data_IF_568774612660
#
_entry.id   IF_568774612660
#
_cell.length_a   1.000
_cell.length_b   1.000
_cell.length_c   1.000
_cell.angle_alpha   90.00
_cell.angle_beta   90.00
_cell.angle_gamma   90.00
#
_symmetry.space_group_name_H-M   'P 1'
#
loop_
_entity.id
_entity.type
_entity.pdbx_description
1 polymer ?
#
# COMPACT_ATOMS: atom_id res chain seq x y z
N UNK A 1 -6.76 9.30 13.33
CA UNK A 1 -6.07 9.82 11.45
C UNK A 1 -4.95 10.12 11.73
N UNK A 2 -4.87 11.69 11.92
CA UNK A 2 -3.67 12.25 12.18
C UNK A 2 -2.33 12.00 12.41
N UNK A 3 -2.17 10.21 12.87
CA UNK A 3 -0.71 9.78 13.16
C UNK A 3 -0.66 9.10 11.87
N UNK A 4 -1.59 8.83 11.17
CA UNK A 4 -0.70 7.45 9.66
C UNK A 4 -0.14 8.22 9.34
N UNK A 5 -0.23 9.52 7.94
CA UNK A 5 0.33 10.80 7.41
C UNK A 5 2.07 11.17 8.17
N UNK A 6 1.63 11.02 9.54
CA UNK A 6 3.00 11.95 10.46
C UNK A 6 4.02 10.62 10.41
N UNK A 7 3.18 9.65 10.80
CA UNK A 7 4.64 8.55 11.15
C UNK A 7 5.00 7.69 9.24
N UNK A 8 4.36 7.98 8.21
CA UNK A 8 4.82 8.22 6.93
C UNK A 8 5.51 8.98 6.45
N UNK A 9 5.36 10.30 6.97
CA UNK A 9 6.20 11.19 6.45
C UNK A 9 7.63 11.33 7.40
N UNK A 10 7.49 10.96 8.63
CA UNK A 10 8.83 10.98 9.41
C UNK A 10 9.45 9.53 8.94
N UNK A 11 8.99 8.55 8.87
CA UNK A 11 9.72 7.50 8.35
C UNK A 11 10.15 7.54 6.92
N UNK A 12 9.95 8.25 5.96
CA UNK A 12 10.09 8.84 4.96
C UNK A 12 11.48 9.34 5.10
N UNK A 13 11.76 10.30 6.26
CA UNK A 13 13.28 10.99 5.76
C UNK A 13 14.06 10.46 6.75
N UNK A 14 13.71 9.94 8.07
CA UNK A 14 13.69 9.31 9.45
C UNK A 14 13.57 7.59 9.33
N UNK A 15 13.91 6.57 8.66
CA UNK A 15 13.23 5.04 8.70
C UNK A 15 12.98 4.23 9.55
N UNK A 16 14.82 5.01 10.98
CA UNK A 16 15.01 4.33 12.56
C UNK A 16 14.74 5.46 13.07
N UNK A 17 14.15 5.08 14.22
CA UNK A 17 13.54 5.93 15.15
C UNK A 17 14.69 5.51 16.29
N UNK A 18 15.05 6.87 16.65
CA UNK A 18 16.51 7.08 17.53
C UNK A 18 16.14 8.22 18.37
N UNK A 19 16.91 8.58 19.93
CA UNK A 19 16.90 9.99 20.56
C UNK A 19 18.30 10.16 20.32
N UNK A 20 19.21 10.59 19.00
CA UNK A 20 19.91 10.11 18.63
C UNK A 20 19.95 11.46 17.40
N UNK A 21 20.53 13.10 17.32
CA UNK A 21 19.70 13.28 15.84
C UNK A 21 20.82 13.03 14.86
N UNK A 22 20.46 12.60 13.69
CA UNK A 22 21.06 11.97 12.69
C UNK A 22 21.63 11.04 12.47
N UNK A 23 21.12 10.08 13.53
CA UNK A 23 21.82 8.10 13.89
C UNK A 23 21.26 7.75 12.91
N UNK A 24 21.16 7.52 11.66
CA UNK A 24 20.78 6.62 11.16
C UNK A 24 20.62 5.11 11.31
N UNK A 25 22.01 4.59 12.06
CA UNK A 25 22.18 3.28 12.27
C UNK A 25 23.30 3.19 13.34
N UNK A 26 23.49 2.60 14.57
CA UNK A 26 23.91 2.57 15.43
C UNK A 26 25.82 3.02 15.60
N UNK A 27 25.69 3.91 16.18
CA UNK A 27 26.98 5.00 15.51
C UNK A 27 27.35 5.30 14.07
N UNK A 28 26.30 5.27 13.70
CA UNK A 28 26.61 6.02 12.19
C UNK A 28 26.30 7.36 12.26
N UNK A 29 26.50 8.53 12.24
CA UNK A 29 25.70 9.55 11.95
C UNK A 29 25.25 10.20 10.36
N UNK A 30 24.58 10.63 10.21
CA UNK A 30 24.11 11.32 8.63
C UNK A 30 24.50 13.21 8.90
N UNK A 31 25.11 13.15 8.09
CA UNK A 31 24.97 14.89 8.28
C UNK A 31 23.95 15.38 7.77
N UNK A 32 23.38 16.35 8.54
CA UNK A 32 21.98 17.04 8.50
C UNK A 32 21.61 18.12 7.30
N UNK A 33 23.06 18.78 7.22
CA UNK A 33 23.44 19.71 6.27
C UNK A 33 24.21 19.67 5.43
N UNK A 34 24.91 18.73 4.52
CA UNK A 34 26.16 18.51 4.12
C UNK A 34 25.51 18.98 2.29
N UNK A 35 24.55 18.84 2.42
CA UNK A 35 23.57 19.96 1.21
C UNK A 35 23.90 20.88 1.44
N UNK A 36 23.21 21.63 1.95
CA UNK A 36 23.92 23.34 2.09
C UNK A 36 25.39 23.48 2.18
N UNK A 37 26.06 23.28 1.37
CA UNK A 37 27.32 23.22 1.19
C UNK A 37 27.33 23.48 -0.40
N UNK A 38 27.17 22.39 -1.23
CA UNK A 38 26.83 22.59 -2.60
C UNK A 38 26.13 22.78 -3.32
N UNK A 39 24.89 23.43 -2.20
CA UNK A 39 23.64 23.76 -3.31
C UNK A 39 23.11 24.87 -2.84
N UNK A 40 22.95 26.02 -3.69
CA UNK A 40 22.98 27.58 -3.37
C UNK A 40 21.29 27.62 -2.98
N UNK A 41 20.54 26.90 -3.03
CA UNK A 41 19.06 26.99 -2.78
C UNK A 41 18.93 26.28 -1.47
N UNK A 42 19.76 24.89 -1.13
CA UNK A 42 19.88 24.02 0.34
C UNK A 42 19.92 25.84 1.43
N UNK A 43 21.36 25.90 1.12
CA UNK A 43 22.47 27.58 1.16
C UNK A 43 21.34 28.28 1.83
N UNK A 44 20.54 28.69 0.90
CA UNK A 44 19.63 29.84 0.92
C UNK A 44 18.39 29.40 1.77
N UNK A 45 18.23 28.04 1.70
CA UNK A 45 16.91 27.45 2.85
C UNK A 45 17.36 27.55 4.65
N UNK A 46 18.93 26.99 4.34
CA UNK A 46 19.23 26.63 5.75
C UNK A 46 19.74 28.33 6.57
N UNK A 47 19.93 29.00 5.45
CA UNK A 47 20.33 30.62 5.98
C UNK A 47 18.98 31.40 6.60
N UNK A 48 17.92 31.13 6.04
CA UNK A 48 16.55 31.55 6.53
C UNK A 48 16.09 30.88 7.70
N UNK A 49 16.35 29.47 7.70
CA UNK A 49 15.91 28.76 9.04
C UNK A 49 16.99 29.50 9.96
N UNK A 50 18.18 29.50 10.15
CA UNK A 50 18.81 30.01 10.78
C UNK A 50 18.71 31.09 11.25
N UNK A 51 17.88 32.32 10.63
CA UNK A 51 18.28 33.63 10.88
C UNK A 51 16.84 33.44 11.55
N UNK A 52 15.59 33.20 11.14
CA UNK A 52 14.66 32.55 11.91
C UNK A 52 14.50 32.47 13.72
N UNK A 53 15.12 31.50 13.71
CA UNK A 53 16.20 31.08 15.37
C UNK A 53 16.88 31.66 15.72
N UNK A 54 17.75 33.08 15.01
CA UNK A 54 18.27 33.83 16.14
C UNK A 54 16.96 35.24 15.58
N UNK A 55 16.33 35.24 15.16
CA UNK A 55 15.33 36.25 15.23
C UNK A 55 14.52 36.34 16.85
N UNK A 56 13.75 34.52 16.86
CA UNK A 56 13.60 34.05 17.81
C UNK A 56 14.15 34.31 19.59
N UNK A 57 15.46 33.81 19.13
CA UNK A 57 16.27 34.16 20.53
C UNK A 57 16.57 35.56 20.78
N UNK A 58 16.30 36.06 19.85
CA UNK A 58 16.06 38.00 19.98
C UNK A 58 15.57 38.92 20.62
N UNK A 59 13.77 38.21 20.65
CA UNK A 59 13.06 38.43 21.09
C UNK A 59 12.23 38.22 22.62
N UNK A 60 11.92 38.67 23.55
CA UNK A 60 11.97 38.05 24.62
C UNK A 60 10.49 37.52 25.22
N UNK A 61 9.32 37.97 24.11
CA UNK A 61 7.75 37.46 24.13
C UNK A 61 7.50 37.56 22.75
N UNK A 62 6.89 36.45 22.43
CA UNK A 62 5.86 36.51 20.89
C UNK A 62 6.56 35.97 19.78
N UNK A 63 6.57 34.43 18.66
CA UNK A 63 5.13 33.73 18.94
C UNK A 63 6.11 32.40 17.81
N UNK A 64 6.08 31.07 18.44
CA UNK A 64 6.83 29.87 17.74
C UNK A 64 6.09 29.45 16.45
N UNK A 65 4.92 30.21 16.59
CA UNK A 65 4.05 30.29 15.48
C UNK A 65 4.31 30.76 13.60
N UNK A 66 5.40 31.89 14.02
CA UNK A 66 5.87 32.80 12.96
C UNK A 66 7.11 31.98 11.85
N UNK A 67 7.70 31.54 12.51
CA UNK A 67 8.92 30.12 12.68
C UNK A 67 8.23 29.06 11.74
N UNK A 68 7.31 28.26 11.83
CA UNK A 68 6.60 27.21 11.78
C UNK A 68 5.93 28.09 10.45
N UNK A 69 5.06 28.60 10.63
CA UNK A 69 4.25 29.11 9.25
C UNK A 69 5.64 29.74 8.23
N UNK A 70 6.58 29.99 8.24
CA UNK A 70 7.12 29.74 7.56
C UNK A 70 7.68 28.77 6.45
N UNK A 71 8.62 27.80 7.40
CA UNK A 71 8.61 26.51 7.22
C UNK A 71 7.89 26.16 6.55
N UNK A 72 6.38 26.21 7.06
CA UNK A 72 4.81 25.58 6.07
C UNK A 72 4.89 25.70 4.72
N UNK A 73 5.33 27.59 4.20
CA UNK A 73 5.17 28.16 3.65
C UNK A 73 5.83 27.42 2.22
N UNK A 74 7.29 27.46 3.07
CA UNK A 74 8.56 27.07 1.94
C UNK A 74 8.07 25.65 1.41
N UNK A 75 7.78 24.58 2.34
CA UNK A 75 7.04 23.30 2.26
C UNK A 75 6.25 23.27 1.14
N UNK A 76 5.28 24.22 1.08
CA UNK A 76 3.71 24.25 0.51
C UNK A 76 4.42 24.86 -1.05
N UNK A 77 5.36 25.94 -0.99
CA UNK A 77 5.81 26.45 -2.48
C UNK A 77 6.15 25.26 -3.18
N UNK A 78 6.96 23.97 -2.76
CA UNK A 78 7.89 23.38 -3.74
C UNK A 78 6.50 22.00 -3.60
N UNK A 79 5.76 21.43 -2.44
CA UNK A 79 5.16 20.38 -2.09
C UNK A 79 3.50 20.78 -3.23
N UNK A 80 2.81 22.35 -3.27
CA UNK A 80 1.78 22.44 -3.83
C UNK A 80 2.01 21.72 -5.24
N UNK A 81 2.74 22.61 -6.18
CA UNK A 81 2.92 22.50 -7.69
C UNK A 81 3.38 20.57 -7.48
N UNK A 82 3.85 19.88 -6.96
CA UNK A 82 4.67 18.54 -7.08
C UNK A 82 3.43 17.95 -6.99
N UNK A 83 2.29 17.72 -6.05
CA UNK A 83 0.96 17.42 -6.00
C UNK A 83 -0.20 17.52 -6.66
N UNK A 84 0.33 18.61 -7.29
CA UNK A 84 -1.10 19.20 -8.26
C UNK A 84 -2.01 19.45 -7.58
N UNK A 85 -2.19 19.89 -6.36
CA UNK A 85 -3.29 20.21 -5.31
C UNK A 85 -4.88 20.76 -5.64
N UNK A 86 -4.53 22.01 -6.75
CA UNK A 86 -5.53 22.24 -7.28
C UNK A 86 -6.25 21.54 -8.69
N UNK A 87 -5.34 20.67 -8.93
CA UNK A 87 -6.36 19.45 -10.43
C UNK A 87 -7.22 18.67 -9.45
N UNK A 88 -8.27 18.34 -9.24
CA UNK A 88 -9.26 17.63 -9.05
C UNK A 88 -9.70 16.23 -9.44
N UNK A 89 -8.89 15.79 -10.75
CA UNK A 89 -8.53 14.58 -11.98
C UNK A 89 -8.19 13.74 -10.87
N UNK A 90 -9.23 12.40 -10.69
CA UNK A 90 -8.77 11.37 -10.13
C UNK A 90 -7.50 10.16 -11.15
N UNK A 91 -6.58 9.55 -10.01
CA UNK A 91 -5.30 9.14 -10.76
C UNK A 91 -4.21 9.96 -11.37
N UNK A 92 -4.16 10.81 -11.32
CA UNK A 92 -3.13 11.83 -11.83
C UNK A 92 -1.61 11.13 -11.50
N UNK A 93 -0.93 10.77 -12.82
CA UNK A 93 0.22 11.18 -11.95
C UNK A 93 1.10 11.89 -11.88
N UNK A 94 1.66 11.97 -10.49
CA UNK A 94 2.93 12.71 -10.20
C UNK A 94 3.86 12.94 -10.79
N UNK A 95 4.91 13.93 -10.62
CA UNK A 95 6.28 14.33 -12.08
C UNK A 95 7.27 13.21 -10.90
N UNK A 96 8.26 12.95 -11.28
CA UNK A 96 9.89 12.44 -10.55
C UNK A 96 10.00 13.65 -10.10
N UNK A 97 10.08 13.35 -8.03
CA UNK A 97 10.94 14.00 -7.20
C UNK A 97 12.22 13.94 -7.69
N UNK A 98 13.12 15.07 -8.24
CA UNK A 98 14.33 15.27 -8.71
C UNK A 98 15.33 15.47 -7.30
N UNK A 99 16.26 15.25 -7.74
CA UNK A 99 17.70 15.22 -6.54
C UNK A 99 17.71 16.32 -5.79
N UNK A 100 17.73 17.65 -6.77
CA UNK A 100 17.35 18.99 -6.24
C UNK A 100 16.01 19.20 -5.17
N UNK A 101 14.75 19.09 -5.26
CA UNK A 101 13.69 18.92 -4.99
C UNK A 101 13.56 17.92 -3.53
N UNK A 102 14.12 16.99 -3.58
CA UNK A 102 14.59 15.75 -2.83
C UNK A 102 15.54 16.56 -1.27
N UNK A 103 16.34 17.30 -1.85
CA UNK A 103 17.66 17.95 -1.11
C UNK A 103 17.07 18.95 -0.23
N UNK A 104 16.08 19.58 -1.09
CA UNK A 104 15.21 21.02 -0.28
C UNK A 104 14.56 20.57 0.36
N UNK A 105 13.31 19.35 0.05
CA UNK A 105 12.90 19.06 1.30
C UNK A 105 13.74 18.05 2.50
N UNK A 106 14.55 17.64 2.57
CA UNK A 106 15.23 17.11 3.27
C UNK A 106 15.58 18.13 4.26
N UNK A 107 16.69 19.16 3.87
CA UNK A 107 16.92 20.63 4.42
C UNK A 107 15.36 21.05 5.58
N UNK A 108 14.69 21.30 4.50
CA UNK A 108 13.46 21.98 5.38
C UNK A 108 12.38 20.97 6.61
N UNK A 109 13.23 19.38 6.47
CA UNK A 109 12.99 18.61 7.38
C UNK A 109 13.52 18.22 8.35
N UNK A 110 14.92 18.93 8.05
CA UNK A 110 16.31 18.64 9.34
C UNK A 110 15.69 20.10 10.02
N UNK A 111 14.90 21.18 9.07
CA UNK A 111 14.92 22.51 10.26
C UNK A 111 14.15 22.31 11.09
N UNK A 112 12.57 21.96 10.78
CA UNK A 112 11.67 21.70 11.13
C UNK A 112 10.36 20.88 10.89
N UNK A 113 10.72 19.33 11.33
CA UNK A 113 9.83 18.32 10.90
C UNK A 113 8.35 18.30 11.75
N UNK A 114 8.03 18.68 12.38
CA UNK A 114 6.28 19.58 12.80
C UNK A 114 5.65 20.50 11.60
N UNK A 115 6.10 20.88 11.13
CA UNK A 115 5.76 21.89 9.95
C UNK A 115 5.22 21.22 8.95
N UNK A 116 5.89 19.70 8.52
CA UNK A 116 5.80 18.76 7.50
C UNK A 116 4.11 17.74 7.86
N UNK A 117 3.94 17.71 9.61
CA UNK A 117 2.72 17.43 9.76
C UNK A 117 1.15 17.77 9.91
N UNK A 118 1.35 19.16 9.02
CA UNK A 118 0.38 20.06 8.57
C UNK A 118 0.23 19.84 7.29
N UNK A 119 0.75 19.57 6.56
CA UNK A 119 0.90 18.84 5.10
C UNK A 119 -0.89 18.43 4.90
N UNK A 120 -1.03 17.52 5.60
CA UNK A 120 -2.28 16.56 5.70
C UNK A 120 -3.47 17.11 5.70
N UNK A 121 -3.94 17.84 6.50
CA UNK A 121 -5.17 18.55 6.81
C UNK A 121 -4.87 19.98 5.75
N UNK A 122 -4.34 20.21 4.99
CA UNK A 122 -4.01 21.42 4.13
C UNK A 122 -4.93 20.62 3.03
N UNK A 123 -4.23 19.53 2.61
CA UNK A 123 -4.63 18.96 1.38
C UNK A 123 -5.79 18.42 1.31
N UNK A 124 -6.45 17.87 2.78
CA UNK A 124 -7.53 17.11 2.87
C UNK A 124 -8.58 18.01 2.36
N UNK A 125 -8.26 19.35 2.97
CA UNK A 125 -9.53 20.57 2.53
C UNK A 125 -9.90 20.83 0.69
N UNK A 126 -8.55 20.41 -0.16
CA UNK A 126 -8.49 20.44 -1.64
C UNK A 126 -8.95 19.40 -2.14
N UNK A 127 -8.60 18.19 -2.04
CA UNK A 127 -8.68 16.74 -2.67
C UNK A 127 -9.83 15.88 -1.57
N UNK A 128 -9.92 14.70 -2.64
CA UNK A 128 -10.68 13.78 -2.29
C UNK A 128 -9.86 12.97 -0.97
N UNK A 129 -10.24 12.05 -0.08
CA UNK A 129 -9.71 11.36 0.39
C UNK A 129 -8.93 10.50 -0.21
N UNK A 130 -9.35 10.23 -0.65
CA UNK A 130 -8.09 9.08 -2.31
C UNK A 130 -7.26 9.52 -2.93
N UNK A 131 -7.67 10.83 -3.89
CA UNK A 131 -6.53 11.54 -4.50
C UNK A 131 -5.76 11.82 -3.19
N UNK A 132 -5.91 12.63 -1.99
CA UNK A 132 -5.03 12.79 -1.10
C UNK A 132 -4.13 11.74 -0.79
N UNK A 133 -4.49 10.53 -0.36
CA UNK A 133 -3.93 9.00 0.07
C UNK A 133 -2.93 8.67 -0.98
N UNK A 134 -3.07 8.73 -2.25
CA UNK A 134 -2.45 8.16 -3.61
C UNK A 134 -1.64 9.14 -3.70
N UNK A 135 -1.22 10.42 -3.69
CA UNK A 135 -0.73 11.56 -3.83
C UNK A 135 0.91 11.88 -2.69
N UNK A 136 0.18 11.53 -1.46
CA UNK A 136 1.00 11.64 -0.31
C UNK A 136 1.69 10.43 -0.48
N UNK A 137 1.37 9.46 -0.41
CA UNK A 137 2.03 8.07 -0.73
C UNK A 137 3.29 7.55 -1.27
N UNK A 138 2.16 8.34 -2.89
CA UNK A 138 3.30 8.05 -4.08
C UNK A 138 4.91 9.27 -3.64
N UNK A 139 4.56 10.45 -2.97
CA UNK A 139 5.67 11.39 -2.50
C UNK A 139 6.13 10.98 -1.85
N UNK A 140 5.97 9.90 -0.51
CA UNK A 140 6.63 9.72 0.56
C UNK A 140 7.28 8.87 -0.25
N UNK A 141 6.82 7.40 -0.89
CA UNK A 141 7.87 6.34 -1.62
C UNK A 141 8.86 7.10 -2.61
N UNK A 142 8.70 8.31 -3.14
CA UNK A 142 9.77 8.52 -3.77
C UNK A 142 10.58 9.08 -3.12
N UNK A 143 10.71 9.87 -1.89
CA UNK A 143 11.57 10.09 -0.88
C UNK A 143 12.00 9.02 -0.35
N UNK A 144 11.29 7.72 0.37
CA UNK A 144 11.82 6.75 1.09
C UNK A 144 13.40 6.27 -0.21
N UNK A 145 12.58 6.02 -1.47
CA UNK A 145 13.90 5.49 -2.48
C UNK A 145 14.88 6.21 -2.11
N UNK A 146 14.92 7.81 -2.09
CA UNK A 146 16.17 8.04 -2.08
C UNK A 146 16.87 8.39 -1.26
N UNK A 147 15.98 8.50 0.41
CA UNK A 147 16.62 8.13 1.61
C UNK A 147 17.79 6.95 1.86
N UNK A 148 16.67 5.45 1.33
CA UNK A 148 16.89 4.49 1.38
C UNK A 148 18.66 3.65 0.96
N UNK A 149 18.67 4.50 0.00
CA UNK A 149 19.98 4.50 -0.77
C UNK A 149 20.91 5.28 -0.48
N UNK A 150 20.78 7.01 0.15
CA UNK A 150 21.85 7.05 1.29
C UNK A 150 22.00 6.49 2.25
N UNK A 151 20.87 6.19 3.10
CA UNK A 151 21.09 5.34 4.07
C UNK A 151 22.32 3.93 4.10
N UNK A 152 21.51 3.73 3.16
CA UNK A 152 22.64 1.95 2.25
C UNK A 152 24.02 2.53 2.09
N UNK A 153 24.34 3.37 1.60
CA UNK A 153 25.77 4.58 1.39
C UNK A 153 26.34 4.41 2.92
N UNK A 154 25.70 5.01 3.23
CA UNK A 154 26.41 5.41 4.93
C UNK A 154 26.62 4.50 5.66
N UNK A 155 25.92 3.40 5.70
CA UNK A 155 25.65 2.28 6.89
C UNK A 155 26.50 0.92 6.36
N UNK A 156 26.18 0.87 5.18
CA UNK A 156 27.42 0.09 4.30
C UNK A 156 28.83 -0.12 4.55
N UNK A 157 28.78 1.72 4.25
CA UNK A 157 30.45 1.73 4.62
C UNK A 157 31.32 1.88 5.95
N UNK A 158 30.28 2.38 7.04
CA UNK A 158 30.09 2.25 7.98
C UNK A 158 30.71 0.93 9.06
N UNK A 159 29.73 -0.14 8.55
CA UNK A 159 29.58 -1.52 8.37
C UNK A 159 31.35 -2.20 8.00
N UNK A 160 31.63 -1.88 6.72
CA UNK A 160 32.45 -2.27 5.89
C UNK A 160 33.62 -1.95 6.23
N UNK A 161 33.94 -0.63 7.41
CA UNK A 161 35.52 -0.46 7.67
C UNK A 161 35.86 -0.65 9.31
N UNK A 162 34.69 -1.84 9.99
CA UNK A 162 35.06 -2.50 11.53
C UNK A 162 35.92 -3.78 11.09
N UNK A 163 36.33 -4.04 11.75
CA UNK A 163 37.44 -5.39 11.97
C UNK A 163 37.30 -6.93 11.52
N UNK A 164 36.53 -6.78 10.31
CA UNK A 164 36.03 -8.06 9.66
C UNK A 164 35.99 -8.21 8.22
N UNK A 165 37.15 -7.50 7.65
CA UNK A 165 36.34 -6.33 6.31
C UNK A 165 35.93 -7.02 5.18
N UNK A 166 36.28 -8.55 4.78
CA UNK A 166 35.93 -9.18 3.63
C UNK A 166 34.38 -9.81 3.83
N UNK A 167 34.79 -10.86 5.13
CA UNK A 167 33.47 -11.23 5.12
C UNK A 167 31.68 -10.11 5.12
N UNK A 168 32.10 -9.37 6.06
CA UNK A 168 31.23 -8.09 6.57
C UNK A 168 31.03 -7.80 4.94
N UNK A 169 31.71 -7.44 4.32
CA UNK A 169 31.83 -6.71 2.45
C UNK A 169 31.06 -7.54 1.31
N UNK A 170 31.56 -9.14 1.41
CA UNK A 170 31.05 -10.06 1.10
C UNK A 170 29.13 -10.38 1.49
N UNK A 171 28.83 -10.01 2.55
CA UNK A 171 27.83 -10.13 2.97
C UNK A 171 27.07 -8.74 2.46
N UNK A 172 27.51 -7.75 2.94
CA UNK A 172 27.10 -6.45 2.25
C UNK A 172 26.79 -6.23 0.46
N UNK A 173 27.91 -6.98 0.27
CA UNK A 173 27.50 -6.76 -1.32
C UNK A 173 26.51 -7.87 -1.64
N UNK A 174 26.58 -8.96 -1.17
CA UNK A 174 25.14 -9.69 -1.39
C UNK A 174 23.68 -9.45 -1.37
N UNK A 175 23.92 -8.82 -0.18
CA UNK A 175 22.37 -7.87 0.28
C UNK A 175 22.50 -6.68 -0.71
N UNK A 176 23.05 -5.87 -0.94
CA UNK A 176 22.52 -4.82 -2.11
C UNK A 176 22.47 -5.32 -3.53
N UNK A 177 22.74 -6.95 -4.19
CA UNK A 177 22.67 -7.37 -5.12
C UNK A 177 21.80 -7.62 -5.13
N UNK A 178 21.05 -8.32 -4.01
CA UNK A 178 20.21 -9.33 -4.34
C UNK A 178 18.38 -8.57 -3.92
N UNK A 179 19.45 -7.33 -3.24
CA UNK A 179 17.84 -6.54 -2.94
C UNK A 179 17.94 -5.32 -3.16
N UNK A 180 18.58 -4.89 -4.41
CA UNK A 180 19.67 -3.92 -5.22
C UNK A 180 18.73 -2.70 -4.29
N UNK A 181 19.70 -2.54 -3.10
CA UNK A 181 19.25 -1.29 -1.98
C UNK A 181 20.28 -0.02 -2.46
N UNK A 182 20.62 0.23 -3.50
CA UNK A 182 21.57 0.61 -4.39
C UNK A 182 20.55 1.75 -5.14
N UNK A 183 19.36 1.09 -5.46
CA UNK A 183 18.69 1.39 -6.89
C UNK A 183 17.22 2.13 -6.27
N UNK A 184 16.72 3.00 -7.21
CA UNK A 184 14.93 3.41 -6.59
C UNK A 184 13.98 2.66 -7.28
N UNK A 185 13.00 2.21 -6.70
CA UNK A 185 12.39 1.07 -7.29
C UNK A 185 12.57 0.15 -7.87
N UNK A 186 13.32 -0.49 -7.36
CA UNK A 186 13.78 -1.73 -7.82
C UNK A 186 12.67 -3.57 -7.76
N UNK A 187 13.15 -4.33 -8.79
CA UNK A 187 12.12 -5.36 -9.15
C UNK A 187 11.62 -5.67 -7.78
N UNK A 188 10.32 -5.56 -7.57
CA UNK A 188 9.98 -6.46 -6.45
C UNK A 188 9.34 -8.13 -6.68
N UNK A 189 9.35 -8.19 -7.83
CA UNK A 189 9.46 -9.25 -8.51
C UNK A 189 10.59 -10.28 -8.49
N UNK A 190 11.54 -9.98 -9.12
CA UNK A 190 12.75 -10.33 -8.37
C UNK A 190 13.01 -10.77 -6.83
N UNK A 191 12.91 -9.75 -6.21
CA UNK A 191 12.81 -9.97 -5.07
C UNK A 191 12.50 -11.23 -4.43
N UNK A 192 11.11 -11.06 -4.72
CA UNK A 192 10.37 -12.44 -4.65
C UNK A 192 10.93 -13.48 -4.82
N UNK A 193 10.75 -13.92 -6.09
CA UNK A 193 11.71 -14.83 -6.59
C UNK A 193 12.75 -15.64 -6.06
N UNK A 194 13.83 -14.28 -5.65
CA UNK A 194 14.74 -14.69 -4.94
C UNK A 194 14.46 -15.36 -3.46
N UNK A 195 13.51 -14.58 -2.68
CA UNK A 195 13.14 -15.24 -1.50
C UNK A 195 12.27 -16.80 -1.89
N UNK A 196 11.54 -16.55 -2.60
CA UNK A 196 10.91 -18.10 -2.68
C UNK A 196 12.02 -19.14 -3.02
N UNK A 197 12.54 -19.31 -3.35
CA UNK A 197 14.40 -20.02 -3.62
C UNK A 197 14.61 -20.29 -2.14
N UNK A 198 15.03 -18.97 -1.71
CA UNK A 198 16.18 -19.08 -0.78
C UNK A 198 15.34 -18.90 0.64
N UNK A 199 14.56 -19.26 1.26
CA UNK A 199 13.26 -18.14 2.45
C UNK A 199 14.49 -17.73 3.50
N UNK A 200 15.51 -18.28 3.61
CA UNK A 200 16.68 -18.19 4.65
C UNK A 200 17.20 -16.92 4.39
N UNK A 201 17.76 -16.41 3.31
CA UNK A 201 18.06 -15.20 2.87
C UNK A 201 17.63 -14.23 4.13
N UNK A 202 16.57 -13.99 4.48
CA UNK A 202 16.26 -13.03 5.80
C UNK A 202 16.86 -13.04 6.92
N UNK A 203 17.12 -14.43 7.29
CA UNK A 203 17.71 -14.97 8.55
C UNK A 203 19.21 -14.72 8.60
N UNK A 204 20.30 -14.97 7.16
CA UNK A 204 21.60 -14.24 7.13
C UNK A 204 22.03 -13.79 8.26
N UNK A 205 22.48 -13.71 9.09
CA UNK A 205 23.55 -12.98 10.43
C UNK A 205 24.91 -12.67 9.68
N UNK A 206 24.92 -10.90 9.95
CA UNK A 206 25.85 -10.34 9.53
C UNK A 206 27.20 -10.94 11.04
N UNK A 207 27.83 -12.03 10.88
CA UNK A 207 28.69 -12.40 11.92
C UNK A 207 28.50 -12.17 13.08
N UNK A 208 29.49 -11.41 13.99
CA UNK A 208 29.06 -11.23 15.66
C UNK A 208 28.33 -9.97 15.74
N UNK A 209 27.42 -9.36 15.05
CA UNK A 209 26.80 -8.23 15.52
C UNK A 209 25.43 -8.06 15.57
N UNK A 210 25.23 -9.34 15.78
CA UNK A 210 23.18 -9.86 15.75
C UNK A 210 22.60 -9.62 15.06
N UNK A 211 22.96 -8.54 14.09
CA UNK A 211 21.75 -8.23 12.91
C UNK A 211 21.76 -9.60 11.63
N UNK A 212 20.19 -9.73 11.81
CA UNK A 212 20.18 -10.54 10.42
C UNK A 212 19.92 -10.03 9.38
N UNK A 213 19.36 -10.01 8.11
CA UNK A 213 19.20 -9.56 7.02
C UNK A 213 18.26 -8.65 7.01
N UNK A 214 16.91 -9.09 7.81
CA UNK A 214 15.55 -8.60 7.26
C UNK A 214 15.92 -7.55 8.76
N UNK A 215 16.37 -7.31 9.68
CA UNK A 215 16.62 -6.42 10.55
C UNK A 215 17.49 -4.96 9.94
N UNK A 216 18.70 -5.36 9.18
CA UNK A 216 19.47 -4.60 8.58
C UNK A 216 18.27 -3.84 7.81
N UNK A 217 17.90 -4.15 6.79
CA UNK A 217 17.05 -4.30 5.48
C UNK A 217 16.02 -3.46 6.05
N UNK A 218 15.23 -3.27 7.11
CA UNK A 218 14.30 -2.94 7.71
C UNK A 218 15.02 -1.34 8.39
N UNK A 219 15.85 -1.60 8.78
CA UNK A 219 16.41 -0.15 9.33
C UNK A 219 16.94 0.70 8.52
N UNK A 220 17.40 0.01 7.19
CA UNK A 220 17.80 1.19 6.10
C UNK A 220 16.37 1.61 5.24
N UNK A 221 15.24 0.84 5.08
CA UNK A 221 13.62 1.02 4.56
C UNK A 221 12.94 1.89 5.21
N UNK A 222 12.82 1.31 6.72
CA UNK A 222 11.75 1.51 7.04
C UNK A 222 9.79 0.72 6.91
N UNK A 223 9.38 1.06 7.86
CA UNK A 223 8.34 0.22 7.84
C UNK A 223 7.28 0.11 6.49
N UNK A 224 7.36 1.27 5.86
CA UNK A 224 6.70 1.29 4.86
C UNK A 224 7.07 1.27 3.67
N UNK A 225 8.24 1.21 3.20
CA UNK A 225 8.89 0.53 1.74
C UNK A 225 9.30 -1.31 2.20
N UNK A 226 9.96 -1.70 3.48
CA UNK A 226 9.75 -2.62 3.88
C UNK A 226 8.62 -3.76 3.46
N UNK A 227 7.83 -3.07 3.65
CA UNK A 227 6.08 -3.26 3.79
C UNK A 227 5.93 -3.69 2.32
N UNK A 228 6.33 -2.13 1.09
CA UNK A 228 6.20 -2.46 -0.25
C UNK A 228 6.64 -3.69 -0.82
N UNK A 229 7.98 -3.62 -0.32
CA UNK A 229 8.80 -4.67 -1.01
C UNK A 229 8.99 -5.88 -0.79
N UNK A 230 8.58 -6.52 0.18
CA UNK A 230 8.41 -7.35 0.62
C UNK A 230 7.00 -8.22 1.89
N UNK A 231 5.83 -7.39 0.88
CA UNK A 231 4.46 -7.79 1.60
C UNK A 231 4.31 -9.52 1.33
N UNK A 232 5.25 -10.32 0.48
CA UNK A 232 4.90 -11.73 0.40
C UNK A 232 5.15 -12.24 1.76
N UNK A 233 6.49 -11.33 2.38
CA UNK A 233 7.09 -12.76 3.38
C UNK A 233 5.94 -12.01 4.92
N UNK A 234 5.54 -10.87 4.69
CA UNK A 234 4.63 -10.56 5.82
C UNK A 234 3.55 -11.40 5.61
N UNK A 235 2.79 -11.52 4.51
CA UNK A 235 1.72 -12.06 4.28
C UNK A 235 1.68 -14.12 4.45
N UNK A 236 3.29 -14.21 4.39
CA UNK A 236 3.58 -15.48 4.09
C UNK A 236 2.98 -16.45 5.82
N UNK A 237 3.57 -15.08 6.53
CA UNK A 237 3.98 -15.37 8.08
C UNK A 237 2.70 -15.15 8.34
N UNK A 238 1.72 -14.30 8.09
CA UNK A 238 0.11 -14.02 8.73
C UNK A 238 -0.78 -15.08 8.33
N UNK A 239 -0.20 -15.96 7.20
CA UNK A 239 -1.20 -16.82 6.59
C UNK A 239 -0.89 -18.04 6.38
N UNK A 240 0.09 -18.38 7.68
CA UNK A 240 0.92 -19.82 7.97
C UNK A 240 -0.27 -20.47 8.31
N UNK A 241 -1.59 -20.66 9.16
CA UNK A 241 -2.37 -21.43 9.97
C UNK A 241 -3.47 -21.63 8.23
N UNK A 242 -3.21 -21.16 7.21
CA UNK A 242 -4.41 -21.26 6.11
C UNK A 242 -3.45 -22.00 4.66
N UNK A 243 -2.44 -21.58 5.09
CA UNK A 243 -1.02 -22.43 4.35
C UNK A 243 -1.26 -22.15 2.82
N UNK A 244 -1.33 -20.56 2.75
CA UNK A 244 -1.76 -19.89 1.19
C UNK A 244 -0.22 -19.40 1.14
N UNK A 245 0.01 -19.91 -0.43
CA UNK A 245 1.01 -19.69 -0.98
C UNK A 245 0.75 -18.37 -1.71
N UNK A 246 1.47 -17.46 -1.23
CA UNK A 246 1.63 -16.02 -2.05
C UNK A 246 2.10 -16.00 -3.64
N UNK A 247 1.53 -16.31 -4.34
CA UNK A 247 2.56 -16.46 -5.82
C UNK A 247 1.94 -14.87 -6.84
N UNK A 248 3.02 -14.12 -7.17
CA UNK A 248 2.44 -13.28 -8.22
C UNK A 248 2.27 -13.89 -10.04
N UNK A 249 2.06 -13.33 -10.42
CA UNK A 249 2.50 -13.03 -12.09
C UNK A 249 3.27 -12.62 -12.84
N UNK A 250 4.19 -13.31 -13.00
CA UNK A 250 6.06 -12.47 -13.39
C UNK A 250 5.92 -12.53 -15.20
N UNK A 251 5.15 -13.01 -15.85
CA UNK A 251 4.96 -13.28 -16.80
C UNK A 251 3.89 -12.48 -17.44
N UNK A 252 4.07 -11.24 -17.55
CA UNK A 252 3.09 -10.08 -18.19
C UNK A 252 3.74 -9.60 -19.84
N UNK A 253 2.46 -9.19 -20.95
CA UNK A 253 3.04 -8.67 -22.07
C UNK A 253 3.81 -7.16 -21.73
N UNK A 254 5.11 -7.38 -22.39
CA UNK A 254 6.40 -6.00 -21.50
C UNK A 254 5.81 -4.41 -21.71
N UNK A 255 4.42 -4.01 -22.40
CA UNK A 255 4.16 -2.92 -22.51
C UNK A 255 3.32 -2.38 -21.43
N UNK A 256 2.77 -4.05 -20.91
CA UNK A 256 2.04 -4.13 -19.32
C UNK A 256 2.63 -3.72 -18.43
N UNK A 257 3.77 -4.68 -18.23
CA UNK A 257 4.39 -4.62 -17.09
C UNK A 257 5.49 -3.12 -17.06
N UNK A 258 5.84 -2.51 -18.10
CA UNK A 258 6.67 -1.03 -18.35
C UNK A 258 5.68 -0.29 -18.04
N UNK A 259 3.81 0.28 -17.97
CA UNK A 259 2.93 0.40 -17.78
C UNK A 259 2.39 0.39 -16.01
N UNK A 260 2.96 -0.67 -15.30
CA UNK A 260 2.63 -1.24 -14.36
C UNK A 260 3.99 -0.48 -13.57
N UNK A 261 5.50 -0.73 -14.27
CA UNK A 261 6.34 -0.21 -13.17
C UNK A 261 6.18 1.34 -13.36
N UNK A 262 6.13 2.01 -13.95
CA UNK A 262 5.60 3.35 -14.41
C UNK A 262 4.50 4.25 -13.41
N UNK A 263 3.51 3.44 -13.58
CA UNK A 263 2.43 3.72 -11.97
C UNK A 263 2.63 3.13 -10.60
N UNK A 264 3.85 2.15 -10.91
CA UNK A 264 4.48 2.06 -9.25
C UNK A 264 5.23 3.21 -9.04
N UNK A 265 5.95 4.14 -9.86
CA UNK A 265 6.65 5.31 -9.03
C UNK A 265 5.80 6.85 -9.15
N UNK A 266 4.74 6.75 -10.06
CA UNK A 266 3.94 7.94 -10.29
C UNK A 266 2.69 8.05 -10.04
N UNK A 267 1.98 6.74 -9.27
CA UNK A 267 0.36 6.87 -9.29
C UNK A 267 0.20 5.81 -8.09
N UNK A 268 1.28 5.43 -7.18
CA UNK A 268 1.18 5.02 -5.71
C UNK A 268 0.59 2.93 -5.89
N UNK A 269 0.78 2.60 -7.33
CA UNK A 269 0.56 0.96 -7.51
C UNK A 269 1.75 0.29 -6.63
N UNK A 270 1.46 -0.76 -6.29
CA UNK A 270 2.14 -2.02 -5.46
C UNK A 270 2.11 -3.09 -6.59
N UNK A 271 3.76 -2.98 -7.50
CA UNK A 271 3.48 -4.24 -8.67
C UNK A 271 3.30 -5.48 -7.87
N UNK A 272 3.69 -6.20 -7.04
CA UNK A 272 3.75 -7.35 -6.53
C UNK A 272 2.33 -7.57 -5.96
N UNK A 273 1.67 -6.98 -5.52
CA UNK A 273 0.15 -6.99 -5.32
C UNK A 273 -0.75 -7.40 -6.05
N UNK A 274 -0.57 -6.56 -7.49
CA UNK A 274 -0.71 -5.87 -8.87
C UNK A 274 -1.18 -7.56 -9.44
N UNK A 275 0.08 -8.31 -9.05
CA UNK A 275 0.38 -9.39 -10.32
C UNK A 275 -0.12 -10.33 -9.29
N UNK A 276 -0.12 -10.85 -8.30
CA UNK A 276 -0.96 -11.48 -7.75
C UNK A 276 -2.79 -11.79 -7.93
N UNK A 277 -3.39 -10.46 -7.88
CA UNK A 277 -4.41 -10.22 -8.37
C UNK A 277 -4.45 -11.07 -9.97
N UNK A 278 -3.47 -10.44 -10.75
CA UNK A 278 -3.40 -11.02 -12.14
C UNK A 278 -3.62 -12.11 -12.19
N UNK A 279 -2.62 -13.11 -11.11
CA UNK A 279 -2.12 -14.62 -11.33
C UNK A 279 -3.87 -15.06 -10.88
N UNK A 280 -4.29 -14.62 -9.69
CA UNK A 280 -5.91 -15.45 -9.06
C UNK A 280 -6.96 -15.81 -9.63
N UNK A 281 -7.12 -14.50 -10.42
CA UNK A 281 -8.11 -14.01 -11.35
C UNK A 281 -7.88 -14.42 -12.48
N UNK A 282 -6.53 -14.76 -13.25
CA UNK A 282 -6.52 -14.71 -14.43
C UNK A 282 -6.57 -14.08 -15.40
N UNK A 283 -6.19 -12.93 -15.26
CA UNK A 283 -6.31 -11.14 -16.13
C UNK A 283 -5.46 -11.99 -17.39
N UNK A 284 -6.13 -11.39 -18.45
CA UNK A 284 -5.14 -11.50 -19.57
C UNK A 284 -4.98 -13.44 -20.16
N UNK A 285 -5.57 -13.97 -19.34
CA UNK A 285 -5.50 -15.52 -20.02
C UNK A 285 -6.87 -15.74 -19.70
N UNK A 286 -7.17 -17.40 -20.06
CA UNK A 286 -8.36 -17.56 -20.59
C UNK A 286 -9.26 -18.59 -19.76
N UNK A 287 -8.35 -18.15 -18.42
CA UNK A 287 -8.59 -19.32 -17.04
C UNK A 287 -10.32 -19.22 -17.43
N UNK A 288 -10.34 -20.47 -17.21
CA UNK A 288 -11.72 -20.99 -16.47
C UNK A 288 -12.00 -21.49 -15.58
N UNK A 289 -12.28 -21.35 -14.14
CA UNK A 289 -12.57 -21.40 -13.15
C UNK A 289 -12.93 -22.70 -12.83
N UNK A 290 -14.16 -23.15 -13.76
CA UNK A 290 -15.04 -24.50 -13.95
C UNK A 290 -14.48 -25.62 -13.82
N UNK A 291 -13.18 -25.42 -14.79
CA UNK A 291 -11.61 -26.20 -14.86
C UNK A 291 -11.00 -26.52 -13.82
N UNK A 292 -10.83 -25.82 -12.77
CA UNK A 292 -10.37 -25.65 -11.47
C UNK A 292 -10.55 -26.92 -10.74
N UNK A 293 -9.47 -27.43 -9.95
CA UNK A 293 -9.51 -28.47 -8.90
C UNK A 293 -10.04 -27.54 -8.03
N UNK A 294 -10.95 -28.11 -6.77
CA UNK A 294 -11.77 -27.60 -5.38
C UNK A 294 -10.44 -27.02 -5.04
N UNK A 295 -9.55 -27.61 -4.86
CA UNK A 295 -8.47 -27.08 -4.10
C UNK A 295 -7.95 -25.73 -4.41
N UNK A 296 -7.32 -25.75 -5.68
CA UNK A 296 -6.74 -24.55 -6.36
C UNK A 296 -8.05 -23.42 -6.66
N UNK A 297 -9.29 -23.55 -6.47
CA UNK A 297 -10.12 -22.78 -6.46
C UNK A 297 -10.52 -21.89 -5.36
N UNK A 298 -10.40 -22.82 -3.79
CA UNK A 298 -10.14 -22.33 -2.53
C UNK A 298 -9.13 -21.75 -2.33
N UNK A 299 -7.67 -21.87 -2.79
CA UNK A 299 -6.83 -21.48 -2.55
C UNK A 299 -6.94 -20.14 -3.06
N UNK A 300 -7.37 -19.61 -4.30
CA UNK A 300 -6.97 -18.85 -5.08
C UNK A 300 -8.05 -17.49 -4.81
N UNK A 301 -9.58 -18.30 -3.90
CA UNK A 301 -10.37 -17.27 -3.67
C UNK A 301 -10.09 -16.91 -2.26
N UNK A 302 -9.46 -17.41 -1.39
CA UNK A 302 -8.63 -16.84 0.46
C UNK A 302 -7.48 -16.09 -0.28
N UNK A 303 -6.74 -16.23 -1.47
CA UNK A 303 -5.74 -15.65 -1.50
C UNK A 303 -6.16 -14.01 -2.02
N UNK A 304 -6.89 -14.19 -2.95
CA UNK A 304 -7.95 -12.49 -3.05
C UNK A 304 -8.52 -12.35 -2.17
N UNK A 305 -8.86 -12.80 -0.84
CA UNK A 305 -9.69 -11.98 0.13
C UNK A 305 -8.81 -11.69 0.79
N UNK A 306 -7.44 -12.28 1.21
CA UNK A 306 -6.80 -12.02 2.02
C UNK A 306 -5.79 -10.43 1.46
N UNK A 307 -5.41 -10.56 0.32
CA UNK A 307 -4.77 -9.77 -0.71
C UNK A 307 -5.60 -8.34 -0.39
N UNK A 308 -7.16 -8.96 -0.16
CA UNK A 308 -7.90 -7.49 -0.16
C UNK A 308 -8.18 -6.70 1.36
N UNK A 309 -7.91 -7.70 2.00
CA UNK A 309 -7.70 -7.14 3.41
C UNK A 309 -6.46 -6.93 3.89
N UNK A 310 -5.50 -6.80 3.28
CA UNK A 310 -4.20 -6.94 3.65
C UNK A 310 -4.09 -5.12 3.90
N UNK A 311 -3.12 -5.13 5.30
CA UNK A 311 -2.61 -3.87 6.21
C UNK A 311 -2.73 -2.62 4.77
N UNK A 312 -2.05 -3.20 4.03
CA UNK A 312 -2.10 -2.05 2.53
C UNK A 312 -2.64 -1.29 2.54
N UNK A 313 -4.20 -2.00 2.38
CA UNK A 313 -5.43 -0.77 2.37
C UNK A 313 -6.01 -0.62 3.28
N UNK A 314 -5.83 -0.50 4.45
CA UNK A 314 -6.40 0.23 5.65
C UNK A 314 -6.95 1.58 5.27
N UNK A 315 -5.81 2.11 4.94
CA UNK A 315 -6.02 3.61 4.82
C UNK A 315 -7.17 4.06 3.86
N UNK A 316 -6.66 3.57 2.69
CA UNK A 316 -7.47 3.97 1.74
C UNK A 316 -7.96 2.25 1.09
N UNK A 317 -9.60 2.16 1.34
CA UNK A 317 -10.29 0.55 0.94
C UNK A 317 -9.62 -0.11 -0.54
N UNK A 318 -9.59 -1.11 -0.98
CA UNK A 318 -9.26 -1.94 -2.14
C UNK A 318 -9.82 -1.24 -3.11
N UNK A 319 -11.56 -1.06 -3.11
CA UNK A 319 -12.06 -0.11 -4.38
C UNK A 319 -11.70 1.46 -4.79
N UNK A 320 -11.06 1.94 -3.91
CA UNK A 320 -10.45 3.08 -3.87
C UNK A 320 -9.42 2.95 -4.76
N UNK A 321 -8.05 2.20 -4.23
CA UNK A 321 -6.83 2.12 -4.37
C UNK A 321 -6.36 2.18 -5.89
N UNK A 322 -4.90 2.88 -5.60
CA UNK A 322 -4.35 2.64 -7.13
C UNK A 322 -4.04 1.21 -7.73
N UNK A 323 -4.24 0.13 -6.96
CA UNK A 323 -4.00 -1.01 -7.67
C UNK A 323 -5.18 -1.88 -8.64
N UNK A 324 -6.16 -1.22 -8.00
CA UNK A 324 -7.82 -1.83 -8.62
C UNK A 324 -8.27 -0.38 -9.77
N UNK A 325 -7.68 0.44 -9.00
CA UNK A 325 -7.77 1.54 -10.48
C UNK A 325 -7.07 0.90 -12.02
N UNK A 326 -5.89 0.60 -11.47
CA UNK A 326 -4.40 -0.07 -12.89
C UNK A 326 -5.93 -1.33 -13.28
N UNK A 327 -5.99 -2.13 -12.42
CA UNK A 327 -6.22 -3.61 -12.79
C UNK A 327 -7.37 -2.77 -14.03
N UNK A 328 -8.57 -2.11 -13.43
CA UNK A 328 -9.73 -2.19 -13.95
C UNK A 328 -9.31 -1.27 -15.29
N UNK A 329 -8.54 -0.83 -15.61
CA UNK A 329 -8.10 0.12 -16.53
C UNK A 329 -7.62 -0.39 -17.52
N UNK A 330 -6.55 -1.59 -17.17
CA UNK A 330 -6.05 -2.87 -17.83
C UNK A 330 -5.96 -3.43 -18.31
N UNK A 331 -7.31 -4.46 -17.86
CA UNK A 331 -8.31 -5.65 -17.98
C UNK A 331 -9.70 -5.25 -17.57
N UNK A 332 -10.43 -5.49 -18.49
CA UNK A 332 -11.64 -4.95 -18.99
C UNK A 332 -12.38 -5.93 -18.56
N UNK A 333 -12.00 -6.85 -18.08
CA UNK A 333 -12.33 -8.36 -17.69
C UNK A 333 -12.64 -8.34 -16.44
N UNK A 334 -11.83 -7.73 -15.99
CA UNK A 334 -11.55 -7.85 -14.02
C UNK A 334 -12.56 -8.06 -13.40
N UNK A 335 -13.70 -7.23 -13.44
CA UNK A 335 -14.97 -7.36 -12.68
C UNK A 335 -15.61 -8.74 -12.75
N UNK A 336 -15.39 -9.23 -14.53
CA UNK A 336 -16.37 -10.41 -14.51
C UNK A 336 -15.56 -11.47 -13.57
N UNK A 337 -14.01 -11.56 -13.96
CA UNK A 337 -13.06 -12.69 -13.43
C UNK A 337 -13.58 -12.67 -12.17
N UNK A 338 -13.11 -11.60 -11.00
CA UNK A 338 -14.14 -11.62 -9.72
C UNK A 338 -15.53 -12.07 -9.32
N UNK A 339 -16.34 -11.99 -10.45
CA UNK A 339 -18.16 -12.45 -10.35
C UNK A 339 -17.40 -14.18 -9.85
N UNK A 340 -16.92 -14.53 -11.41
CA UNK A 340 -16.88 -15.79 -11.64
C UNK A 340 -16.57 -16.66 -10.72
N UNK A 341 -15.28 -15.91 -10.36
CA UNK A 341 -14.61 -16.81 -9.00
C UNK A 341 -15.16 -16.59 -8.16
N UNK A 342 -15.92 -15.55 -7.33
CA UNK A 342 -16.85 -15.89 -6.20
C UNK A 342 -17.97 -16.90 -6.17
N UNK A 343 -18.95 -16.84 -7.56
CA UNK A 343 -19.36 -17.57 -8.00
C UNK A 343 -19.45 -18.91 -7.73
N UNK A 344 -18.41 -19.64 -8.91
CA UNK A 344 -18.01 -20.62 -8.54
C UNK A 344 -17.72 -21.35 -7.16
N UNK A 345 -16.66 -20.39 -6.67
CA UNK A 345 -16.50 -21.06 -5.11
C UNK A 345 -17.81 -21.39 -4.75
N UNK A 346 -18.25 -19.97 -4.33
CA UNK A 346 -19.62 -20.65 -3.66
C UNK A 346 -20.54 -21.83 -3.85
N UNK A 347 -20.47 -22.12 -5.35
CA UNK A 347 -21.20 -23.09 -5.59
C UNK A 347 -20.57 -24.45 -5.39
N UNK A 348 -19.01 -24.52 -5.39
CA UNK A 348 -18.76 -25.99 -5.00
C UNK A 348 -19.05 -25.98 -3.33
N UNK A 349 -18.80 -24.82 -2.93
CA UNK A 349 -18.86 -25.12 -1.48
C UNK A 349 -20.19 -25.44 -1.14
N UNK A 350 -21.23 -25.02 -1.03
CA UNK A 350 -22.80 -25.65 -1.04
C UNK A 350 -22.93 -26.66 -1.58
N UNK A 351 -22.37 -27.52 -2.69
CA UNK A 351 -22.43 -28.65 -2.91
C UNK A 351 -21.74 -29.82 -2.28
N UNK A 352 -20.62 -29.18 -1.51
CA UNK A 352 -19.89 -30.04 -0.27
C UNK A 352 -20.63 -29.97 0.56
N UNK A 353 -21.33 -29.38 1.07
CA UNK A 353 -22.22 -28.90 2.39
C UNK A 353 -23.48 -29.78 2.24
N UNK A 354 -24.31 -30.06 0.88
CA UNK A 354 -25.00 -30.52 0.86
C UNK A 354 -24.80 -32.24 0.84
N UNK A 355 -23.32 -32.34 0.45
CA UNK A 355 -23.04 -33.99 0.25
C UNK A 355 -22.49 -34.12 2.01
N UNK A 356 -21.86 -33.57 2.78
CA UNK A 356 -21.67 -33.27 3.91
C UNK A 356 -23.44 -33.89 5.04
N UNK A 357 -24.33 -33.11 4.71
CA UNK A 357 -25.89 -33.31 5.20
C UNK A 357 -26.02 -35.14 4.74
N UNK A 358 -25.92 -34.79 3.58
CA UNK A 358 -26.32 -36.04 3.18
C UNK A 358 -25.57 -37.64 3.26
N UNK A 359 -24.73 -37.73 4.17
CA UNK A 359 -23.96 -38.63 4.57
C UNK A 359 -24.12 -38.47 6.30
N UNK A 360 -24.79 -37.43 7.00
CA UNK A 360 -25.33 -37.49 8.64
C UNK A 360 -23.79 -36.95 9.04
N UNK A 361 -22.76 -35.89 8.32
CA UNK A 361 -21.90 -35.56 8.92
C UNK A 361 -21.96 -34.06 9.53
N UNK A 362 -22.15 -33.65 11.03
CA UNK A 362 -21.95 -32.58 11.56
C UNK A 362 -21.11 -31.56 10.74
N UNK A 363 -22.10 -30.03 10.18
CA UNK A 363 -21.46 -29.18 9.82
C UNK A 363 -20.69 -28.51 10.70
N UNK A 364 -19.19 -28.26 10.62
CA UNK A 364 -18.36 -27.41 10.97
C UNK A 364 -18.65 -26.13 11.66
N UNK A 365 -18.85 -25.35 12.15
CA UNK A 365 -19.43 -23.90 12.47
C UNK A 365 -18.62 -22.76 11.79
N UNK A 366 -17.11 -23.31 11.69
CA UNK A 366 -16.08 -22.62 10.57
C UNK A 366 -17.01 -22.37 9.50
N UNK A 367 -17.90 -23.33 8.96
CA UNK A 367 -18.42 -23.07 7.40
C UNK A 367 -19.54 -22.52 7.56
N UNK A 368 -19.91 -21.46 8.32
CA UNK A 368 -21.41 -20.69 8.77
C UNK A 368 -21.04 -19.30 7.80
N UNK A 369 -20.02 -18.86 7.97
CA UNK A 369 -19.36 -17.48 6.65
C UNK A 369 -20.59 -17.52 5.54
N UNK A 370 -21.52 -18.02 5.21
CA UNK A 370 -22.09 -17.86 4.20
C UNK A 370 -21.87 -16.81 2.87
N UNK A 371 -21.17 -15.74 3.24
CA UNK A 371 -21.55 -14.50 2.53
C UNK A 371 -19.95 -14.15 1.87
N UNK A 372 -19.08 -14.88 2.65
CA UNK A 372 -17.84 -14.12 1.88
C UNK A 372 -17.41 -13.65 0.86
N UNK A 373 -17.76 -14.51 -0.28
CA UNK A 373 -17.93 -14.15 -1.47
C UNK A 373 -18.44 -12.88 -1.82
N UNK A 374 -19.99 -13.08 -1.12
CA UNK A 374 -20.54 -11.55 -1.65
C UNK A 374 -20.02 -10.31 -0.82
N UNK A 375 -19.54 -10.51 0.47
CA UNK A 375 -18.70 -9.62 0.54
C UNK A 375 -17.22 -9.08 0.21
N UNK A 376 -17.15 -9.83 -0.64
CA UNK A 376 -15.41 -9.50 -1.40
C UNK A 376 -16.58 -8.65 -2.51
N UNK A 377 -17.39 -8.97 -3.18
CA UNK A 377 -18.43 -8.48 -4.55
C UNK A 377 -18.58 -6.80 -3.91
N UNK A 378 -19.00 -6.88 -3.23
CA UNK A 378 -19.84 -5.79 -2.50
C UNK A 378 -18.81 -4.51 -1.71
N UNK A 379 -17.50 -5.11 -1.29
CA UNK A 379 -16.62 -4.41 -0.60
C UNK A 379 -15.86 -3.75 -2.08
N UNK A 380 -15.68 -5.00 -2.82
CA UNK A 380 -15.15 -4.61 -4.84
C UNK A 380 -15.55 -3.21 -5.34
N UNK A 381 -16.78 -2.96 -4.78
CA UNK A 381 -18.38 -1.85 -5.36
C UNK A 381 -18.43 -0.91 -4.27
N UNK A 382 -17.21 -1.22 -3.23
CA UNK A 382 -17.51 0.05 -2.18
C UNK A 382 -19.27 0.41 -1.45
N UNK A 383 -19.59 -0.89 -1.81
CA UNK A 383 -20.59 -1.10 -0.67
C UNK A 383 -20.03 -1.50 0.65
N UNK A 384 -20.83 -0.80 1.94
CA UNK A 384 -20.99 -1.59 3.24
C UNK A 384 -20.80 -2.90 3.68
N UNK A 385 -20.63 -3.67 4.66
CA UNK A 385 -21.39 -4.55 4.96
C UNK A 385 -22.94 -4.57 5.32
N UNK A 386 -22.94 -3.41 6.04
CA UNK A 386 -24.59 -3.40 6.31
C UNK A 386 -25.73 -3.47 4.85
N UNK A 387 -25.03 -3.11 4.00
CA UNK A 387 -25.98 -2.69 2.69
C UNK A 387 -26.55 -4.21 2.51
N UNK A 388 -25.61 -5.30 2.49
CA UNK A 388 -25.39 -6.71 2.39
C UNK A 388 -26.69 -7.21 3.11
N UNK A 389 -26.44 -6.90 4.38
CA UNK A 389 -26.92 -7.56 5.70
C UNK A 389 -28.73 -6.61 5.20
N UNK A 390 -28.76 -5.72 5.17
CA UNK A 390 -30.18 -5.26 4.68
C UNK A 390 -30.98 -6.13 3.47
N UNK A 391 -30.31 -5.91 2.48
CA UNK A 391 -30.85 -6.62 1.27
C UNK A 391 -31.00 -8.46 1.97
N UNK A 392 -30.16 -9.32 2.51
CA UNK A 392 -30.88 -10.40 2.83
C UNK A 392 -31.94 -10.49 3.48
N UNK A 393 -32.27 -9.61 4.82
CA UNK A 393 -33.38 -8.99 5.01
C UNK A 393 -34.59 -9.19 4.79
N UNK A 394 -34.33 -7.70 3.51
CA UNK A 394 -34.90 -7.88 2.66
C UNK A 394 -35.66 -9.17 1.61
N UNK A 395 -34.81 -9.45 1.68
CA UNK A 395 -34.94 -11.20 0.75
C UNK A 395 -35.99 -11.80 1.44
N UNK A 396 -35.50 -12.03 2.94
CA UNK A 396 -36.32 -12.82 4.17
C UNK A 396 -37.36 -12.41 4.27
N UNK A 397 -37.83 -11.67 4.16
CA UNK A 397 -39.29 -10.64 4.24
C UNK A 397 -39.98 -11.25 2.64
N UNK A 398 -39.58 -10.66 1.56
CA UNK A 398 -40.31 -10.95 0.28
C UNK A 398 -39.99 -12.61 0.36
N UNK A 399 -39.24 -13.39 1.02
CA UNK A 399 -39.45 -14.89 0.65
C UNK A 399 -40.54 -15.18 1.45
N UNK A 400 -40.80 -14.63 3.19
CA UNK A 400 -42.13 -14.82 3.71
C UNK A 400 -43.32 -14.71 2.92
N UNK A 401 -43.19 -13.47 2.65
CA UNK A 401 -44.97 -13.06 1.91
C UNK A 401 -44.84 -12.89 0.79
N UNK A 402 -44.42 -14.13 0.15
CA UNK A 402 -44.35 -14.53 -1.89
C UNK A 402 -46.11 -14.97 -2.23
N UNK A 403 -46.46 -13.49 -2.36
CA UNK A 403 -48.35 -13.57 -2.95
C UNK A 403 -49.07 -12.38 -2.96
N UNK A 404 -48.49 -11.56 -1.60
CA UNK A 404 -48.99 -10.52 -1.37
C UNK A 404 -48.70 -9.11 -1.99
N UNK A 405 -47.40 -9.03 -1.71
CA UNK A 405 -47.02 -7.86 -2.54
C UNK A 405 -44.63 -8.38 -2.48
N UNK A 406 -44.88 -7.80 -3.81
CA UNK A 406 -43.24 -7.93 -4.08
C UNK A 406 -42.49 -6.71 -3.22
N UNK A 407 -41.95 -6.00 -2.76
CA UNK A 407 -41.51 -5.42 -1.90
C UNK A 407 -39.83 -5.00 -3.04
N UNK A 408 -40.21 -4.97 -4.69
CA UNK A 408 -39.25 -4.68 -5.24
C UNK A 408 -39.32 -3.93 -6.38
N UNK A 409 -40.69 -3.03 -5.93
CA UNK A 409 -40.19 -1.45 -6.34
C UNK A 409 -38.68 -0.77 -5.84
N UNK A 410 -37.52 -0.95 -7.09
CA UNK A 410 -35.91 -0.86 -6.85
C UNK A 410 -36.23 0.83 -6.99
N UNK A 411 -36.61 1.63 -7.59
CA UNK A 411 -37.28 2.70 -7.48
C UNK A 411 -37.01 3.56 -6.09
N UNK A 412 -37.60 3.29 -5.47
CA UNK A 412 -38.31 3.10 -4.35
C UNK A 412 -37.22 2.67 -3.27
N UNK A 413 -37.12 1.75 -3.61
CA UNK A 413 -35.83 1.54 -2.11
C UNK A 413 -34.50 2.15 -2.47
N UNK A 414 -34.32 2.54 -3.43
CA UNK A 414 -33.45 3.01 -3.95
C UNK A 414 -33.41 4.89 -3.22
N UNK A 415 -34.29 5.52 -3.75
CA UNK A 415 -34.79 6.69 -3.15
C UNK A 415 -35.15 6.54 -1.47
N UNK A 416 -35.38 5.68 -1.28
CA UNK A 416 -35.56 5.60 0.54
C UNK A 416 -34.01 5.30 1.34
N UNK A 417 -33.28 4.65 0.45
CA UNK A 417 -32.21 4.25 0.87
C UNK A 417 -31.25 5.46 1.62
N UNK A 418 -30.42 5.76 2.75
CA UNK A 418 -29.80 6.57 3.11
C UNK A 418 -28.66 6.85 2.38
N UNK A 419 -28.15 6.28 1.66
CA UNK A 419 -27.03 5.40 0.80
C UNK A 419 -27.42 5.94 -0.73
N UNK A 420 -26.82 6.58 -1.21
CA UNK A 420 -26.91 7.10 -2.93
C UNK A 420 -26.10 6.63 -2.92
N UNK A 421 -26.50 5.09 -4.19
CA UNK A 421 -25.65 4.24 -4.72
C UNK A 421 -25.90 4.53 -6.55
N UNK A 422 -24.30 4.54 -7.05
CA UNK A 422 -24.43 4.57 -8.58
C UNK A 422 -25.11 3.69 -9.47
N UNK A 423 -25.41 3.82 -11.11
CA UNK A 423 -25.67 3.16 -11.39
C UNK A 423 -24.81 2.15 -12.14
N UNK A 424 -23.60 1.78 -11.73
CA UNK A 424 -23.88 0.11 -11.63
C UNK A 424 -23.50 -0.48 -10.06
N UNK A 425 -23.95 0.19 -8.63
CA UNK A 425 -24.42 -0.39 -7.82
C UNK A 425 -25.26 -0.77 -8.10
N UNK A 426 -26.30 -0.10 -8.51
CA UNK A 426 -27.77 -0.47 -8.77
C UNK A 426 -28.16 -0.87 -9.41
N UNK A 427 -27.49 -1.40 -10.58
CA UNK A 427 -27.52 -2.43 -11.54
C UNK A 427 -27.02 -3.94 -10.85
N UNK A 428 -26.54 -3.95 -9.98
CA UNK A 428 -25.25 -4.77 -9.60
C UNK A 428 -26.25 -5.48 -8.17
N UNK A 429 -26.73 -4.66 -7.12
CA UNK A 429 -27.92 -4.96 -6.20
C UNK A 429 -29.03 -5.80 -6.56
N UNK A 430 -29.77 -5.23 -7.67
CA UNK A 430 -30.77 -5.61 -8.43
C UNK A 430 -30.39 -6.99 -8.51
N UNK A 431 -29.47 -7.03 -9.89
CA UNK A 431 -29.21 -8.31 -10.36
C UNK A 431 -28.64 -9.53 -9.20
N UNK A 432 -28.18 -9.15 -8.10
CA UNK A 432 -27.36 -10.11 -7.27
C UNK A 432 -29.04 -10.57 -6.15
N UNK A 433 -29.91 -9.29 -5.71
CA UNK A 433 -30.79 -9.92 -5.59
C UNK A 433 -32.21 -10.61 -6.01
N UNK A 434 -31.89 -10.77 -7.33
CA UNK A 434 -32.92 -11.63 -7.93
C UNK A 434 -32.07 -12.69 -8.29
N UNK A 435 -30.49 -12.84 -8.16
CA UNK A 435 -29.96 -14.34 -8.12
C UNK A 435 -30.55 -15.41 -7.07
N UNK A 436 -30.43 -14.57 -6.10
CA UNK A 436 -30.12 -15.16 -4.87
C UNK A 436 -31.15 -15.08 -3.57
#
# INVERSE_FOLDING_TARGET
MRNFYASRIKAAFDPRETDQDGEIFPKVIKPLWAHAIHTPECSRLLEKSIQNVRMEANKREVDTSSWYKESLRSILEILEPHLQTTNRQNHLSLSELDDTMYRNLQVLWNSNPEAFFQIEPILASRLSKYELHRRLSTLTNQIIQKTAIENWKLISKALGDKGSKRRVNQFLKSLQQNFELDHEFPDTLNCFELWSKIPTIFTNILGKTKYDSSSLIMTILGPFEFRRRFNFEILDHESSDLKLNFKPQTELPLNVMEDLHISEKYKGVNVWNVCCFVRYLGLGNSKRFEDSSDHDLSADFESVLKLLNCKTYWYVPWFESADRAWLTKTYSEYQQRLKDLCAEHQNRFTKSIKRQKEKGGEIEKKFLNFYREDQVLFYDLAMPPHVLNSLEKLRAVNTKFKGISTLTDWESVFESSPWKFNSLQQEFIQTWFDQN
#
